data_IF_949428512411
#
_entry.id   IF_949428512411
#
_cell.length_a   1.000
_cell.length_b   1.000
_cell.length_c   1.000
_cell.angle_alpha   90.00
_cell.angle_beta   90.00
_cell.angle_gamma   90.00
#
_symmetry.space_group_name_H-M   'P 1'
#
loop_
_entity.id
_entity.type
_entity.pdbx_description
1 polymer ?
#
# COMPACT_ATOMS: atom_id res chain seq x y z
N UNK A 1 35.49 32.02 49.34
CA UNK A 1 35.93 31.03 48.50
C UNK A 1 37.28 31.66 47.77
N UNK A 2 38.54 31.18 48.06
CA UNK A 2 39.16 31.77 46.73
C UNK A 2 39.15 31.59 45.22
N UNK A 3 39.44 32.81 44.21
CA UNK A 3 38.86 32.26 42.66
C UNK A 3 39.60 31.00 42.14
N UNK A 4 40.48 31.30 42.43
CA UNK A 4 41.58 30.08 41.77
C UNK A 4 41.11 28.45 41.85
N UNK A 5 41.04 28.31 43.33
CA UNK A 5 40.39 27.08 43.80
C UNK A 5 39.11 26.65 43.16
N UNK A 6 38.19 27.60 42.30
CA UNK A 6 37.30 27.31 41.46
C UNK A 6 37.92 27.22 39.71
N UNK A 7 38.70 27.67 39.39
CA UNK A 7 39.30 27.21 38.29
C UNK A 7 40.04 26.43 38.14
N UNK A 8 40.90 25.83 39.14
CA UNK A 8 41.23 24.85 39.53
C UNK A 8 40.31 23.28 39.10
N UNK A 9 39.57 23.04 39.93
CA UNK A 9 38.47 22.99 40.16
C UNK A 9 37.69 22.29 38.76
N UNK A 10 37.28 23.37 37.86
CA UNK A 10 36.80 23.48 36.45
C UNK A 10 38.14 23.16 35.48
N UNK A 11 39.10 23.24 34.94
CA UNK A 11 40.39 22.45 35.13
C UNK A 11 40.28 21.04 35.08
N UNK A 12 40.27 20.43 36.50
CA UNK A 12 40.34 19.06 36.76
C UNK A 12 38.90 18.61 36.21
N UNK A 13 37.66 18.54 36.26
CA UNK A 13 36.42 18.49 35.94
C UNK A 13 36.45 18.58 34.32
N UNK A 14 36.56 19.30 33.37
CA UNK A 14 37.20 19.24 32.18
C UNK A 14 38.22 17.97 31.84
N UNK A 15 39.59 17.90 32.10
CA UNK A 15 40.42 17.12 32.10
C UNK A 15 39.36 15.52 32.22
N UNK A 16 39.10 15.62 33.37
CA UNK A 16 38.17 14.52 33.72
C UNK A 16 36.91 13.75 32.58
N UNK A 17 36.48 14.77 31.62
CA UNK A 17 35.48 14.18 30.21
C UNK A 17 36.16 14.47 29.11
N UNK A 18 37.48 14.91 29.30
CA UNK A 18 38.38 14.82 28.12
C UNK A 18 38.94 13.25 28.10
N UNK A 19 39.00 12.79 29.34
CA UNK A 19 39.39 11.73 29.38
C UNK A 19 38.26 10.70 29.25
N UNK A 20 37.02 10.48 29.81
CA UNK A 20 36.06 9.86 29.34
C UNK A 20 35.97 9.89 27.70
N UNK A 21 36.12 10.76 27.25
CA UNK A 21 35.49 11.29 25.66
C UNK A 21 37.20 10.45 25.05
N UNK A 22 38.45 10.91 25.70
CA UNK A 22 39.14 9.57 24.90
C UNK A 22 38.74 7.97 24.74
N UNK A 23 38.56 7.55 25.94
CA UNK A 23 38.03 6.09 26.08
C UNK A 23 37.08 5.29 25.43
N UNK A 24 35.48 6.36 25.56
CA UNK A 24 35.02 5.83 24.64
C UNK A 24 35.24 6.24 22.96
N UNK A 25 36.08 7.03 22.38
CA UNK A 25 36.68 7.20 21.37
C UNK A 25 37.20 5.76 21.33
N UNK A 26 38.22 5.05 21.83
CA UNK A 26 38.45 4.33 21.90
C UNK A 26 37.89 2.68 21.94
N UNK A 27 36.77 2.84 22.62
CA UNK A 27 35.87 1.23 22.57
C UNK A 27 35.38 1.65 21.28
N UNK A 28 35.47 2.88 20.40
CA UNK A 28 34.08 3.08 19.18
C UNK A 28 34.66 2.53 17.93
N UNK A 29 36.27 3.06 18.09
CA UNK A 29 37.09 2.49 16.60
C UNK A 29 37.13 0.85 16.27
N UNK A 30 37.34 0.41 17.63
CA UNK A 30 36.95 -0.76 16.94
C UNK A 30 35.59 -1.59 17.14
N UNK A 31 34.96 -1.22 17.55
CA UNK A 31 33.23 -1.65 17.15
C UNK A 31 32.77 -0.86 16.37
N UNK A 32 33.22 -0.09 15.56
CA UNK A 32 33.13 0.35 13.92
C UNK A 32 33.45 -0.21 12.72
N UNK A 33 35.11 -0.75 13.01
CA UNK A 33 35.65 -1.21 12.31
C UNK A 33 35.02 -3.02 12.37
N UNK A 34 34.88 -3.34 13.88
CA UNK A 34 33.83 -4.81 13.16
C UNK A 34 32.93 -4.41 12.53
N UNK A 35 31.94 -3.49 12.82
CA UNK A 35 30.61 -3.34 11.71
C UNK A 35 30.88 -3.35 10.73
N UNK A 36 31.78 -2.45 10.12
CA UNK A 36 32.04 -2.60 8.89
C UNK A 36 32.70 -3.58 8.27
N UNK A 37 33.45 -4.59 8.91
CA UNK A 37 33.68 -6.35 8.35
C UNK A 37 32.51 -6.71 8.90
N UNK A 38 31.64 -6.46 9.24
CA UNK A 38 29.87 -7.58 8.99
C UNK A 38 29.56 -7.13 7.96
N UNK A 39 29.01 -6.01 8.07
CA UNK A 39 28.51 -5.22 6.81
C UNK A 39 29.09 -5.75 5.29
N UNK A 40 30.40 -6.08 5.41
CA UNK A 40 31.13 -6.29 3.84
C UNK A 40 30.78 -7.86 3.79
N UNK A 41 30.73 -8.65 4.72
CA UNK A 41 30.54 -10.10 4.74
C UNK A 41 29.56 -10.83 3.71
N UNK A 42 28.25 -9.65 3.45
CA UNK A 42 27.12 -10.06 2.72
C UNK A 42 26.49 -9.19 1.55
N UNK A 43 26.83 -9.50 0.37
CA UNK A 43 26.12 -8.67 -0.53
C UNK A 43 24.55 -8.06 0.16
N UNK A 44 24.04 -6.97 0.49
CA UNK A 44 22.99 -6.71 0.70
C UNK A 44 22.53 -6.16 -0.54
N UNK A 45 21.01 -5.86 -0.34
CA UNK A 45 20.16 -5.53 -1.70
C UNK A 45 20.67 -3.42 -1.34
N UNK A 46 21.12 -3.08 -0.54
CA UNK A 46 21.85 -1.56 -0.75
C UNK A 46 23.14 -1.50 -1.83
N UNK A 47 23.89 -2.94 -1.69
CA UNK A 47 25.40 -2.76 -1.99
C UNK A 47 24.79 -3.33 -3.66
N UNK A 48 23.69 -3.46 -4.36
CA UNK A 48 23.56 -3.61 -5.57
C UNK A 48 23.75 -2.37 -6.29
N UNK A 49 24.87 -2.17 -7.01
CA UNK A 49 24.72 -1.29 -7.84
C UNK A 49 24.16 -1.79 -9.15
N UNK A 50 22.95 -0.75 -9.51
CA UNK A 50 22.05 -0.98 -11.10
C UNK A 50 23.10 0.05 -12.18
N UNK A 51 23.86 -0.64 -13.23
CA UNK A 51 24.26 0.46 -13.87
C UNK A 51 24.03 1.16 -15.13
N UNK A 52 22.89 -0.05 -15.52
CA UNK A 52 21.39 0.22 -16.35
C UNK A 52 20.24 -0.53 -16.28
N UNK A 53 19.35 0.49 -15.73
CA UNK A 53 18.42 0.02 -15.78
C UNK A 53 17.00 0.27 -16.67
N UNK A 54 16.29 -0.31 -17.86
CA UNK A 54 15.38 0.33 -18.35
C UNK A 54 14.46 -0.67 -18.27
N UNK A 55 13.39 -0.45 -17.99
CA UNK A 55 11.95 -1.50 -17.89
C UNK A 55 11.41 -0.80 -19.37
N UNK A 56 11.51 -1.67 -20.16
CA UNK A 56 9.98 -1.75 -21.54
C UNK A 56 9.06 -2.81 -21.58
N UNK A 57 8.46 -2.01 -21.25
CA UNK A 57 6.82 -2.70 -21.15
C UNK A 57 6.33 -2.35 -22.82
N UNK A 58 6.11 -3.38 -23.61
CA UNK A 58 5.35 -3.24 -24.85
C UNK A 58 3.98 -3.55 -24.50
N UNK A 59 3.39 -1.93 -24.89
CA UNK A 59 1.63 -1.78 -24.53
C UNK A 59 1.60 -2.33 -26.03
N UNK A 60 0.59 -3.46 -25.82
CA UNK A 60 -0.10 -4.27 -26.58
C UNK A 60 -0.83 -3.29 -28.20
N UNK A 61 0.16 -3.71 -29.32
CA UNK A 61 -0.55 -2.61 -30.29
C UNK A 61 -1.71 -2.78 -30.57
N UNK A 62 -2.75 -1.98 -30.66
CA UNK A 62 -4.22 -2.11 -30.89
C UNK A 62 -4.18 -2.63 -32.27
N UNK A 63 -5.41 -4.15 -32.32
CA UNK A 63 -5.23 -4.87 -33.71
C UNK A 63 -5.40 -3.84 -34.79
N UNK A 64 -5.05 -3.49 -35.18
CA UNK A 64 -5.76 -2.76 -36.54
C UNK A 64 -4.75 -3.69 -37.92
N UNK A 65 -5.53 -4.57 -38.58
CA UNK A 65 -5.25 -4.90 -39.54
C UNK A 65 -3.75 -4.01 -41.33
N UNK A 66 -3.39 -5.20 -41.73
CA UNK A 66 -2.65 -4.97 -42.48
C UNK A 66 -2.83 -3.81 -43.52
N UNK A 67 -2.35 -2.54 -43.90
CA UNK A 67 -2.58 -2.19 -45.17
C UNK A 67 -1.31 -1.42 -45.48
N UNK A 68 -0.42 -1.89 -46.69
CA UNK A 68 0.40 -1.46 -47.15
C UNK A 68 0.05 0.06 -47.99
N UNK A 69 0.37 1.17 -47.56
CA UNK A 69 1.10 1.88 -48.39
C UNK A 69 2.29 2.97 -47.91
N UNK A 70 2.79 2.82 -48.36
CA UNK A 70 3.85 4.02 -48.19
C UNK A 70 3.59 4.88 -48.97
N UNK A 71 2.88 5.87 -48.07
CA UNK A 71 3.53 7.86 -48.17
C UNK A 71 4.17 8.25 -47.13
N UNK A 72 4.94 8.71 -47.56
CA UNK A 72 5.44 10.05 -47.13
C UNK A 72 4.53 11.39 -47.09
N UNK A 73 4.51 11.71 -45.45
CA UNK A 73 3.96 13.31 -45.53
C UNK A 73 5.00 13.58 -44.06
N UNK A 74 4.95 15.25 -44.85
CA UNK A 74 6.02 16.26 -44.16
C UNK A 74 5.52 16.71 -42.79
N UNK A 75 6.90 17.38 -42.33
CA UNK A 75 7.32 17.33 -40.97
C UNK A 75 7.20 19.21 -40.98
N UNK A 76 5.78 19.24 -40.74
CA UNK A 76 4.96 20.44 -39.93
C UNK A 76 3.51 20.95 -40.35
N UNK A 77 2.48 20.49 -40.00
CA UNK A 77 1.45 20.70 -40.33
C UNK A 77 0.69 21.52 -39.18
N UNK A 78 1.09 22.15 -38.39
CA UNK A 78 0.35 23.86 -37.66
C UNK A 78 0.40 25.13 -38.78
N UNK A 79 -0.23 24.90 -39.62
CA UNK A 79 -0.72 26.21 -40.14
C UNK A 79 -2.42 25.75 -40.59
N UNK A 80 -2.88 26.50 -40.41
CA UNK A 80 -4.52 26.80 -40.29
C UNK A 80 -5.39 25.11 -39.35
N UNK A 81 -6.30 25.99 -39.07
CA UNK A 81 -7.07 26.95 -38.10
C UNK A 81 -8.13 26.68 -37.39
N UNK A 82 -8.08 27.12 -36.41
CA UNK A 82 -10.14 27.24 -35.63
C UNK A 82 -10.54 26.05 -35.26
N UNK A 83 -10.95 25.75 -34.07
CA UNK A 83 -11.90 26.23 -32.89
C UNK A 83 -13.12 25.75 -32.35
N UNK A 84 -12.66 25.12 -30.89
CA UNK A 84 -14.57 24.85 -30.29
C UNK A 84 -15.04 23.39 -30.08
N UNK A 85 -14.40 23.05 -29.18
CA UNK A 85 -15.22 22.19 -28.36
C UNK A 85 -14.94 21.77 -26.66
N UNK A 86 -15.02 22.43 -25.51
CA UNK A 86 -14.93 22.24 -24.03
C UNK A 86 -14.41 21.18 -23.23
N UNK A 87 -13.88 21.16 -22.52
CA UNK A 87 -13.76 20.37 -21.63
C UNK A 87 -14.67 20.55 -20.58
N UNK A 88 -15.42 20.07 -19.83
CA UNK A 88 -16.07 19.54 -18.63
C UNK A 88 -15.61 19.53 -17.58
N UNK A 89 -14.88 20.38 -17.31
CA UNK A 89 -13.96 20.86 -16.22
C UNK A 89 -15.17 20.85 -14.90
N UNK A 90 -15.67 20.35 -14.62
CA UNK A 90 -16.63 19.70 -12.94
C UNK A 90 -15.54 19.21 -12.15
N UNK A 91 -14.16 19.87 -11.98
CA UNK A 91 -13.40 19.48 -10.77
C UNK A 91 -14.29 20.04 -9.33
N UNK A 92 -15.17 19.16 -9.04
CA UNK A 92 -15.33 19.75 -7.39
C UNK A 92 -14.67 19.19 -6.69
N UNK A 93 -13.81 19.94 -6.31
CA UNK A 93 -13.04 20.00 -5.13
C UNK A 93 -13.12 20.07 -4.07
N UNK A 94 -13.90 18.77 -3.36
CA UNK A 94 -14.68 18.65 -2.12
C UNK A 94 -13.00 18.15 -1.63
N UNK A 95 -13.14 19.14 -0.49
CA UNK A 95 -12.57 19.59 0.75
C UNK A 95 -12.54 18.82 1.88
N UNK A 96 -13.19 17.11 1.79
CA UNK A 96 -13.25 16.54 2.91
C UNK A 96 -12.66 15.13 2.02
N UNK A 97 -11.57 15.01 2.03
CA UNK A 97 -11.45 13.41 1.24
C UNK A 97 -12.30 12.55 2.06
N UNK A 98 -13.22 12.59 1.95
CA UNK A 98 -14.40 11.06 2.45
C UNK A 98 -13.62 9.65 1.80
N UNK A 99 -13.35 8.76 2.63
CA UNK A 99 -12.71 7.53 1.92
C UNK A 99 -13.65 7.13 1.24
N UNK A 100 -14.10 7.10 -0.38
CA UNK A 100 -15.09 6.44 -0.33
C UNK A 100 -14.54 5.75 -1.49
N UNK A 101 -15.30 4.02 -1.07
CA UNK A 101 -15.01 2.93 -2.06
C UNK A 101 -14.77 3.79 -3.84
N UNK A 102 -14.07 3.09 -4.79
CA UNK A 102 -14.37 3.03 -6.43
C UNK A 102 -15.29 2.30 -6.77
N UNK A 103 -15.99 2.63 -7.90
CA UNK A 103 -17.48 1.95 -8.45
C UNK A 103 -17.10 0.33 -9.04
N UNK A 104 -15.47 0.10 -9.23
CA UNK A 104 -15.05 -1.64 -9.07
C UNK A 104 -15.13 -2.31 -7.72
N UNK A 105 -14.49 -0.97 -6.40
CA UNK A 105 -14.92 -2.21 -5.02
C UNK A 105 -16.40 -1.82 -4.62
N UNK A 106 -17.26 -1.24 -5.04
CA UNK A 106 -18.84 -0.97 -5.08
C UNK A 106 -19.38 -2.40 -5.79
N UNK A 107 -19.01 -2.60 -7.11
CA UNK A 107 -19.31 -4.04 -7.47
C UNK A 107 -19.07 -4.95 -6.65
N UNK A 108 -17.53 -5.07 -6.28
CA UNK A 108 -16.96 -6.21 -5.55
C UNK A 108 -17.75 -6.38 -4.15
N UNK A 109 -18.20 -5.60 -3.37
CA UNK A 109 -18.90 -5.02 -2.09
C UNK A 109 -20.42 -6.43 -2.70
N UNK A 110 -20.96 -6.08 -3.46
CA UNK A 110 -22.38 -6.37 -4.14
C UNK A 110 -22.15 -8.36 -4.39
N UNK A 111 -21.08 -8.83 -4.48
CA UNK A 111 -20.79 -9.95 -5.01
C UNK A 111 -20.96 -10.87 -3.40
N UNK A 112 -21.87 -11.89 -3.46
CA UNK A 112 -21.81 -12.70 -2.58
C UNK A 112 -20.43 -13.20 -1.62
N UNK A 113 -21.11 -13.31 -0.47
CA UNK A 113 -19.93 -13.85 0.73
C UNK A 113 -19.40 -15.32 0.69
N UNK A 114 -20.42 -15.94 -0.09
CA UNK A 114 -20.49 -17.10 0.00
C UNK A 114 -19.85 -18.03 -1.61
N UNK A 115 -19.42 -16.62 -2.65
CA UNK A 115 -19.27 -17.14 -4.18
C UNK A 115 -17.68 -16.36 -3.95
N UNK A 116 -16.57 -17.57 -3.21
CA UNK A 116 -15.23 -17.48 -3.95
C UNK A 116 -14.97 -17.33 -5.33
N UNK A 117 -15.81 -18.16 -6.17
CA UNK A 117 -15.16 -17.87 -7.55
C UNK A 117 -15.64 -16.61 -8.29
N UNK A 118 -16.65 -16.27 -8.21
CA UNK A 118 -16.83 -14.44 -8.58
C UNK A 118 -16.12 -14.09 -7.71
N UNK A 119 -15.64 -13.83 -6.96
CA UNK A 119 -14.76 -12.77 -5.59
C UNK A 119 -13.32 -13.22 -6.81
N UNK A 120 -12.70 -13.99 -6.88
CA UNK A 120 -11.27 -14.48 -7.29
C UNK A 120 -11.51 -13.96 -8.79
N UNK A 121 -12.43 -14.39 -9.33
CA UNK A 121 -12.60 -13.63 -10.80
C UNK A 121 -12.56 -12.23 -10.99
N UNK A 122 -13.26 -11.96 -10.66
CA UNK A 122 -13.35 -10.20 -10.16
C UNK A 122 -11.92 -9.81 -9.80
N UNK A 123 -11.12 -10.02 -9.02
CA UNK A 123 -10.11 -9.41 -8.43
C UNK A 123 -9.05 -9.65 -9.36
N UNK A 124 -8.86 -10.84 -10.09
CA UNK A 124 -8.38 -11.36 -11.53
C UNK A 124 -8.35 -9.68 -12.47
N UNK A 125 -9.69 -9.63 -12.74
CA UNK A 125 -9.87 -8.78 -13.75
C UNK A 125 -9.23 -7.53 -13.33
N UNK A 126 -9.75 -7.46 -12.00
CA UNK A 126 -9.69 -5.57 -11.19
C UNK A 126 -8.38 -5.75 -10.31
N UNK A 127 -7.04 -5.89 -10.65
CA UNK A 127 -6.13 -5.71 -9.82
C UNK A 127 -5.72 -4.71 -9.21
N UNK A 128 -6.33 -3.29 -9.85
CA UNK A 128 -6.10 -2.35 -9.01
C UNK A 128 -7.46 -1.89 -8.15
N UNK A 129 -7.98 -2.67 -7.72
CA UNK A 129 -8.91 -2.59 -6.18
C UNK A 129 -8.16 -2.99 -5.13
N UNK A 130 -6.50 -4.27 -5.41
CA UNK A 130 -6.04 -4.25 -3.96
C UNK A 130 -5.26 -3.16 -3.53
N UNK A 131 -5.96 -2.05 -3.33
CA UNK A 131 -5.34 -0.85 -2.29
C UNK A 131 -5.91 -0.97 -1.02
N UNK A 132 -5.38 -0.28 -0.11
CA UNK A 132 -5.62 -0.23 0.90
C UNK A 132 -6.94 0.92 1.17
N UNK A 133 -6.41 2.01 -0.08
CA UNK A 133 -8.06 2.85 0.43
C UNK A 133 -8.95 2.31 -0.09
N UNK A 134 -9.13 1.58 -0.81
CA UNK A 134 -10.73 0.28 -1.49
C UNK A 134 -11.20 -0.70 -0.17
N UNK A 135 -10.12 -0.95 0.60
CA UNK A 135 -10.65 -2.14 1.67
C UNK A 135 -11.19 -1.10 2.80
N UNK A 136 -10.63 0.30 3.28
CA UNK A 136 -11.13 1.55 4.14
C UNK A 136 -12.61 1.69 3.11
N UNK A 137 -12.74 2.23 2.31
CA UNK A 137 -13.97 2.51 1.72
C UNK A 137 -15.07 1.20 1.49
N UNK A 138 -14.68 0.27 1.67
CA UNK A 138 -15.64 -1.09 1.70
C UNK A 138 -16.06 -1.07 3.32
N UNK A 139 -14.90 -0.59 4.30
CA UNK A 139 -15.73 -0.77 5.56
C UNK A 139 -16.27 0.68 6.06
N UNK A 140 -15.99 2.12 5.24
CA UNK A 140 -17.41 2.94 4.88
C UNK A 140 -18.20 2.53 4.83
N UNK A 141 -18.50 2.02 3.47
CA UNK A 141 -20.06 1.57 3.52
C UNK A 141 -20.48 0.14 4.18
N UNK A 142 -19.61 -0.45 4.88
CA UNK A 142 -20.25 -1.59 5.46
C UNK A 142 -20.76 -0.93 7.19
N UNK A 143 -20.07 0.42 7.06
CA UNK A 143 -20.25 1.30 8.35
C UNK A 143 -21.93 1.78 8.20
N UNK A 144 -21.98 2.81 7.13
CA UNK A 144 -23.07 3.17 6.14
C UNK A 144 -24.30 2.34 6.51
N UNK A 145 -23.80 1.26 5.39
CA UNK A 145 -25.13 -0.28 6.21
C UNK A 145 -25.49 -0.38 7.06
N UNK A 146 -24.16 -0.50 8.34
CA UNK A 146 -25.04 -0.78 9.72
C UNK A 146 -26.11 0.84 10.10
N UNK A 147 -25.25 1.91 9.92
CA UNK A 147 -26.33 2.73 10.17
C UNK A 147 -27.84 2.60 9.04
N UNK A 148 -28.27 2.56 8.34
CA UNK A 148 -29.64 1.78 7.65
C UNK A 148 -29.87 0.57 8.38
N UNK A 149 -29.33 -0.45 8.77
CA UNK A 149 -30.18 -1.25 10.21
C UNK A 149 -29.82 -2.41 8.71
N UNK A 150 -29.24 -2.23 7.59
CA UNK A 150 -28.83 -3.38 6.32
C UNK A 150 -27.84 -4.10 6.81
N UNK A 151 -28.63 -5.32 7.96
CA UNK A 151 -27.16 -5.99 8.66
C UNK A 151 -26.50 -7.17 7.49
N UNK A 152 -27.60 -7.53 6.36
CA UNK A 152 -27.15 -8.19 5.70
C UNK A 152 -25.74 -8.45 4.89
N UNK A 153 -25.88 -6.36 4.50
CA UNK A 153 -25.28 -5.85 3.48
C UNK A 153 -24.05 -5.45 4.34
N UNK A 154 -24.40 -5.55 5.47
CA UNK A 154 -22.96 -4.68 6.17
C UNK A 154 -22.06 -5.60 6.35
N UNK A 155 -22.56 -7.15 6.91
CA UNK A 155 -21.43 -8.33 6.56
C UNK A 155 -20.94 -8.38 5.36
N UNK A 156 -21.58 -9.01 4.27
CA UNK A 156 -21.15 -8.66 2.70
C UNK A 156 -20.26 -7.93 2.71
N UNK A 157 -19.87 -6.36 2.88
CA UNK A 157 -19.09 -5.29 2.78
C UNK A 157 -17.89 -5.65 3.77
N UNK A 158 -18.01 -6.40 5.06
CA UNK A 158 -16.83 -6.46 5.94
C UNK A 158 -16.49 -7.85 5.30
N UNK A 159 -16.96 -8.37 4.93
CA UNK A 159 -16.42 -9.83 4.37
C UNK A 159 -15.41 -9.87 3.15
N UNK A 160 -16.20 -8.65 2.08
CA UNK A 160 -15.09 -8.16 1.38
C UNK A 160 -14.44 -7.48 0.98
N UNK A 161 -14.27 -6.26 2.33
CA UNK A 161 -13.19 -5.57 2.68
C UNK A 161 -12.37 -6.19 3.37
N UNK A 162 -12.56 -7.22 4.12
CA UNK A 162 -11.14 -8.09 4.57
C UNK A 162 -10.71 -9.52 3.78
N UNK A 163 -11.55 -9.55 2.99
CA UNK A 163 -11.04 -10.47 1.53
C UNK A 163 -9.78 -9.73 0.66
N UNK A 164 -9.79 -8.53 0.41
CA UNK A 164 -8.76 -7.57 0.04
C UNK A 164 -7.90 -7.35 0.70
N UNK A 165 -8.05 -6.78 2.32
CA UNK A 165 -6.87 -6.96 3.26
C UNK A 165 -6.25 -8.17 3.28
N UNK A 166 -6.99 -9.66 2.97
CA UNK A 166 -6.22 -10.37 3.43
C UNK A 166 -5.40 -10.92 2.16
N UNK A 167 -5.54 -10.55 0.70
CA UNK A 167 -5.61 -10.68 -0.53
C UNK A 167 -3.88 -9.75 -0.83
N UNK A 168 -4.20 -8.51 -0.02
CA UNK A 168 -3.24 -7.47 0.06
C UNK A 168 -1.92 -7.84 0.75
N UNK A 169 -2.37 -8.59 1.83
CA UNK A 169 -1.45 -8.92 2.41
C UNK A 169 -0.20 -10.16 1.99
N UNK A 170 -0.76 -11.47 1.45
CA UNK A 170 -0.21 -12.31 0.83
C UNK A 170 0.17 -11.51 -0.69
N UNK A 171 0.10 -10.93 -0.87
CA UNK A 171 1.14 -10.16 -2.65
C UNK A 171 0.00 -10.61 -3.75
N UNK A 172 0.50 -10.39 -4.98
CA UNK A 172 -0.12 -10.43 -6.62
C UNK A 172 -0.33 -12.12 -6.46
N UNK A 173 0.72 -12.69 -6.45
CA UNK A 173 0.56 -14.36 -6.48
C UNK A 173 -0.01 -15.20 -4.94
N UNK A 174 -0.35 -14.09 -3.88
CA UNK A 174 -0.87 -14.70 -2.74
C UNK A 174 -2.54 -15.00 -2.71
N UNK A 175 -3.06 -14.26 -4.04
CA UNK A 175 -4.43 -13.91 -3.69
C UNK A 175 -5.06 -15.41 -4.01
N UNK A 176 -4.49 -16.25 -5.17
CA UNK A 176 -4.91 -17.66 -5.64
C UNK A 176 -4.65 -18.65 -4.12
N UNK A 177 -3.19 -18.81 -3.35
CA UNK A 177 -3.04 -19.17 -1.84
C UNK A 177 -3.82 -18.99 -1.52
N UNK A 178 -4.55 -18.04 -1.08
CA UNK A 178 -5.60 -17.42 0.11
C UNK A 178 -7.11 -18.17 -0.06
N UNK A 179 -7.58 -17.94 -1.30
CA UNK A 179 -8.63 -18.29 -2.05
C UNK A 179 -8.76 -19.46 -1.32
N UNK A 180 -7.71 -20.96 -2.19
CA UNK A 180 -7.24 -21.91 -2.00
C UNK A 180 -7.63 -22.31 -0.34
N UNK A 181 -7.02 -21.47 0.39
CA UNK A 181 -6.79 -21.90 1.88
C UNK A 181 -8.06 -21.46 2.68
N UNK A 182 -8.62 -20.61 2.30
CA UNK A 182 -10.11 -20.09 2.74
C UNK A 182 -11.37 -20.98 2.48
N UNK A 183 -11.19 -21.47 1.35
CA UNK A 183 -12.37 -22.13 0.81
C UNK A 183 -12.42 -23.79 1.05
N UNK A 184 -10.39 -24.53 1.54
CA UNK A 184 -10.31 -25.65 2.04
C UNK A 184 -11.12 -26.05 3.53
N UNK A 185 -12.20 -27.35 3.54
CA UNK A 185 -12.58 -27.52 4.65
C UNK A 185 -11.71 -27.54 5.86
N UNK A 186 -12.21 -27.35 7.33
CA UNK A 186 -11.14 -27.31 8.38
C UNK A 186 -9.80 -27.02 8.25
N UNK A 187 -9.42 -26.09 7.23
CA UNK A 187 -8.10 -25.51 7.43
C UNK A 187 -8.20 -24.44 8.37
N UNK A 188 -7.51 -23.63 8.98
CA UNK A 188 -7.41 -23.06 10.16
C UNK A 188 -7.53 -21.53 9.65
N UNK A 189 -6.83 -20.91 8.59
CA UNK A 189 -7.05 -19.83 7.56
C UNK A 189 -8.79 -19.60 7.60
N UNK A 190 -9.45 -20.28 7.58
CA UNK A 190 -10.86 -20.58 6.84
C UNK A 190 -11.45 -19.96 8.26
N UNK A 191 -11.29 -20.89 9.43
CA UNK A 191 -12.04 -19.70 10.91
C UNK A 191 -11.51 -18.85 11.07
N UNK A 192 -10.04 -18.12 11.31
CA UNK A 192 -9.42 -16.74 11.25
C UNK A 192 -10.22 -16.36 10.52
N UNK A 193 -10.74 -16.21 9.41
CA UNK A 193 -10.70 -15.86 8.32
C UNK A 193 -12.21 -15.20 8.85
N UNK A 194 -13.18 -16.08 9.42
CA UNK A 194 -14.62 -15.89 9.66
C UNK A 194 -14.76 -15.49 11.17
N UNK A 195 -14.11 -15.94 11.92
CA UNK A 195 -13.71 -15.09 13.15
C UNK A 195 -13.91 -13.47 13.08
N UNK A 196 -12.73 -13.09 12.35
CA UNK A 196 -12.13 -11.55 12.06
C UNK A 196 -13.45 -10.81 11.24
N UNK A 197 -14.45 -11.74 10.22
CA UNK A 197 -15.26 -10.96 9.91
C UNK A 197 -16.53 -10.24 10.71
N UNK A 198 -16.74 -11.87 11.57
CA UNK A 198 -17.34 -11.54 12.86
C UNK A 198 -17.23 -10.39 13.90
N UNK A 199 -16.05 -10.43 14.39
CA UNK A 199 -15.35 -9.72 15.41
C UNK A 199 -15.65 -8.38 14.83
N UNK A 200 -15.07 -8.05 13.54
CA UNK A 200 -14.94 -6.35 12.32
C UNK A 200 -16.74 -6.31 12.64
N UNK A 201 -17.12 -6.84 11.81
CA UNK A 201 -19.01 -6.60 11.98
C UNK A 201 -19.90 -6.33 13.00
N UNK A 202 -18.88 -7.33 14.36
CA UNK A 202 -19.80 -6.46 15.88
C UNK A 202 -19.27 -5.42 16.35
N UNK A 203 -17.51 -5.19 15.75
CA UNK A 203 -17.61 -3.68 15.93
C UNK A 203 -17.97 -2.96 15.43
N UNK A 204 -18.22 -2.48 14.16
CA UNK A 204 -18.57 -1.70 13.39
C UNK A 204 -20.35 -1.83 13.75
N UNK A 205 -21.20 -2.33 13.77
CA UNK A 205 -22.62 -2.52 14.48
C UNK A 205 -22.47 -1.77 16.01
N UNK A 206 -21.42 -2.42 16.52
CA UNK A 206 -21.78 -1.48 17.79
C UNK A 206 -21.23 0.14 18.05
N UNK A 207 -20.26 0.51 17.02
CA UNK A 207 -19.97 1.95 16.84
C UNK A 207 -21.10 2.49 15.83
N UNK A 208 -21.96 1.92 15.15
CA UNK A 208 -23.40 2.79 14.56
C UNK A 208 -24.27 2.57 15.15
N UNK A 209 -23.84 1.94 16.52
CA UNK A 209 -25.60 2.17 17.49
C UNK A 209 -24.99 3.22 18.84
N UNK A 210 -23.84 4.23 19.35
CA UNK A 210 -23.18 4.89 19.37
C UNK A 210 -23.55 6.24 19.28
#
# INVERSE_FOLDING_TARGET
KKPDDRYQAMITELQGHVDKINEMQRELTPKLEKLLKEEGKKITSADIHTGFDSSHVAKAKPSEKKGASTEVELLNPNALSSDSQSPSDKAKIDEEAEVEASPAAKKFAQIDSNDYTASLQFLSQNPQILTEKETDGLLVLAFDAALEKKDGYCRQCVHQALLLQYCRLLGKDGVRLFFQRVTTKGHQAQTIFYDDVRDTYMRIKKRAQE
#
